data_IF_640486521592
#
_entry.id   IF_640486521592
#
_cell.length_a   1.000
_cell.length_b   1.000
_cell.length_c   1.000
_cell.angle_alpha   90.00
_cell.angle_beta   90.00
_cell.angle_gamma   90.00
#
_symmetry.space_group_name_H-M   'P 1'
#
loop_
_entity.id
_entity.type
_entity.pdbx_description
1 polymer ?
#
# COMPACT_ATOMS: atom_id res chain seq x y z
N UNK A 1 0.81 1.65 2.25
CA UNK A 1 1.22 0.25 2.74
C UNK A 1 2.00 0.51 4.37
N UNK A 2 1.43 0.39 5.67
CA UNK A 2 2.49 0.84 6.82
C UNK A 2 3.44 -0.40 6.93
N UNK A 3 3.37 -1.63 6.36
CA UNK A 3 4.00 -2.59 6.54
C UNK A 3 5.24 -2.52 5.59
N UNK A 4 6.74 -3.30 5.86
CA UNK A 4 7.78 -2.68 5.01
C UNK A 4 7.85 -3.36 3.17
N UNK A 5 6.47 -4.17 3.06
CA UNK A 5 6.40 -4.60 1.94
C UNK A 5 4.75 -4.61 1.50
N UNK A 6 4.30 -4.75 0.70
CA UNK A 6 3.00 -4.73 0.03
C UNK A 6 2.70 -7.38 0.40
N UNK A 7 1.86 -7.42 0.95
CA UNK A 7 1.78 -8.83 1.61
C UNK A 7 1.36 -9.34 0.11
N UNK A 8 1.04 -8.69 -1.36
CA UNK A 8 1.11 -9.46 -2.56
C UNK A 8 2.71 -9.67 -3.14
N UNK A 9 3.70 -8.95 -2.70
CA UNK A 9 5.03 -9.11 -3.09
C UNK A 9 5.02 -10.05 -2.44
N UNK A 10 5.04 -10.72 -0.91
CA UNK A 10 5.56 -12.01 -0.58
C UNK A 10 4.85 -13.32 -0.75
N UNK A 11 3.58 -12.96 -1.57
CA UNK A 11 2.99 -14.36 -1.55
C UNK A 11 3.49 -14.86 -3.13
N UNK A 12 3.83 -13.60 -4.06
CA UNK A 12 4.84 -13.73 -5.30
C UNK A 12 6.15 -14.50 -5.21
N UNK A 13 6.97 -13.56 -3.78
CA UNK A 13 8.21 -14.87 -4.30
C UNK A 13 7.83 -16.10 -3.58
N UNK A 14 6.85 -16.14 -2.77
CA UNK A 14 6.59 -17.59 -2.18
C UNK A 14 5.87 -18.68 -3.15
N UNK A 15 5.05 -17.96 -4.24
CA UNK A 15 4.84 -18.76 -5.52
C UNK A 15 5.77 -18.98 -6.45
N UNK A 16 6.87 -18.36 -6.62
CA UNK A 16 7.94 -18.54 -7.55
C UNK A 16 9.29 -19.12 -6.72
N UNK A 17 8.92 -19.69 -5.69
CA UNK A 17 9.88 -20.36 -4.85
C UNK A 17 11.18 -19.58 -4.39
N UNK A 18 10.78 -18.21 -4.34
CA UNK A 18 12.22 -17.02 -3.47
C UNK A 18 11.99 -16.62 -2.30
N UNK A 19 13.67 -16.43 -1.79
CA UNK A 19 13.61 -15.75 -0.84
C UNK A 19 12.87 -13.89 -0.84
N UNK A 20 13.11 -13.63 0.26
CA UNK A 20 12.30 -12.34 0.68
C UNK A 20 13.36 -11.30 1.08
N UNK A 21 13.47 -10.09 0.86
CA UNK A 21 14.70 -9.65 1.71
C UNK A 21 14.48 -9.72 3.29
N UNK A 22 15.47 -9.77 4.07
CA UNK A 22 15.21 -9.58 5.68
C UNK A 22 15.05 -8.54 6.23
N UNK A 23 13.61 -8.54 6.85
CA UNK A 23 13.06 -7.58 7.58
C UNK A 23 11.59 -7.06 6.80
N UNK A 24 11.42 -8.08 5.72
CA UNK A 24 9.70 -7.68 5.51
C UNK A 24 8.87 -8.88 5.96
N UNK A 25 9.53 -10.03 6.40
CA UNK A 25 8.22 -10.64 7.57
C UNK A 25 9.07 -10.85 8.83
N UNK A 26 7.98 -11.64 9.77
CA UNK A 26 8.61 -12.72 10.47
C UNK A 26 8.16 -13.85 10.60
N UNK A 27 8.21 -15.30 11.02
CA UNK A 27 7.99 -16.52 10.81
C UNK A 27 6.98 -16.46 11.98
N UNK A 28 6.30 -17.73 12.54
CA UNK A 28 5.20 -17.69 13.02
C UNK A 28 5.59 -17.96 14.61
N UNK A 29 6.83 -17.93 14.62
CA UNK A 29 7.33 -17.47 15.94
C UNK A 29 7.79 -16.47 16.20
N UNK A 30 7.32 -15.69 15.35
CA UNK A 30 8.16 -14.29 15.53
C UNK A 30 9.36 -13.69 15.04
N UNK A 31 10.01 -14.52 14.92
CA UNK A 31 11.72 -14.40 14.12
C UNK A 31 11.57 -14.00 12.26
N UNK A 32 12.69 -12.59 12.62
CA UNK A 32 12.88 -12.14 11.17
C UNK A 32 13.33 -13.25 10.21
N UNK A 33 12.53 -13.45 9.04
CA UNK A 33 12.79 -14.22 8.03
C UNK A 33 13.22 -14.01 6.63
N UNK A 34 13.79 -14.77 6.28
CA UNK A 34 13.85 -14.15 4.35
C UNK A 34 13.21 -15.45 3.56
N UNK A 35 12.61 -16.75 4.44
CA UNK A 35 11.79 -17.27 3.50
C UNK A 35 10.15 -17.01 3.65
N UNK A 36 10.06 -17.05 1.83
CA UNK A 36 8.67 -16.24 1.78
C UNK A 36 7.33 -16.62 2.31
N UNK A 37 7.42 -18.08 2.46
CA UNK A 37 6.39 -19.34 2.50
C UNK A 37 6.10 -19.16 4.63
N UNK A 38 7.33 -18.78 4.95
CA UNK A 38 7.60 -19.27 6.44
C UNK A 38 6.84 -17.30 6.74
N UNK A 39 7.23 -16.47 6.17
CA UNK A 39 6.97 -14.90 6.26
C UNK A 39 5.50 -14.93 6.02
N UNK A 40 4.91 -15.79 5.21
CA UNK A 40 3.00 -15.75 5.24
C UNK A 40 2.55 -16.53 6.32
N UNK A 41 3.30 -17.72 6.67
CA UNK A 41 2.57 -18.36 7.76
C UNK A 41 2.64 -17.44 9.23
N UNK A 42 3.83 -16.23 9.35
CA UNK A 42 3.68 -15.50 10.32
C UNK A 42 3.08 -14.17 9.80
N UNK A 43 4.05 -13.27 10.33
CA UNK A 43 3.25 -12.01 10.05
C UNK A 43 4.25 -10.66 8.87
N UNK A 44 3.57 -9.61 8.60
CA UNK A 44 4.45 -9.03 7.73
C UNK A 44 5.37 -7.90 8.79
N UNK A 45 6.69 -7.51 8.32
CA UNK A 45 7.24 -6.72 9.60
C UNK A 45 6.66 -5.22 9.18
N UNK A 46 6.35 -4.15 10.41
CA UNK A 46 6.28 -2.77 9.94
C UNK A 46 7.22 -2.24 9.14
N UNK A 47 7.07 -1.35 8.50
CA UNK A 47 8.01 -0.26 7.99
C UNK A 47 8.61 0.81 9.07
N UNK A 48 9.85 0.40 9.14
CA UNK A 48 10.65 1.51 10.07
C UNK A 48 10.37 1.39 11.28
N UNK A 49 10.09 -0.44 11.69
CA UNK A 49 10.15 -1.13 13.07
C UNK A 49 8.47 -0.04 13.93
N UNK A 50 9.34 0.41 15.40
CA UNK A 50 7.87 0.54 15.99
C UNK A 50 7.11 1.85 15.35
N UNK A 51 7.78 2.79 14.30
CA UNK A 51 6.98 4.03 13.65
C UNK A 51 5.81 3.64 12.85
N UNK A 52 6.19 2.71 11.99
CA UNK A 52 5.49 1.91 10.88
C UNK A 52 4.01 1.38 12.03
N UNK A 53 4.59 0.78 12.79
CA UNK A 53 3.50 0.06 14.24
C UNK A 53 2.66 0.82 14.35
N UNK A 54 3.13 2.07 14.73
CA UNK A 54 2.23 3.23 15.38
C UNK A 54 1.40 3.88 14.00
N UNK A 55 1.95 3.83 13.02
CA UNK A 55 0.85 4.80 11.39
C UNK A 55 -0.37 3.50 11.64
N UNK A 56 0.26 1.93 11.42
CA UNK A 56 -0.68 0.66 11.23
C UNK A 56 -1.91 0.74 12.58
N UNK A 57 -1.63 1.19 13.58
CA UNK A 57 -2.51 0.96 14.85
C UNK A 57 -3.36 2.52 14.62
N UNK A 58 -2.73 3.65 13.99
CA UNK A 58 -3.67 5.00 13.61
C UNK A 58 -4.47 4.33 12.82
N UNK A 59 -4.50 3.65 11.82
CA UNK A 59 -5.21 2.91 10.32
C UNK A 59 -6.00 2.55 10.89
N UNK A 60 -6.21 0.84 11.86
CA UNK A 60 -7.16 0.45 12.53
C UNK A 60 -7.94 1.49 13.05
N UNK A 61 -7.59 2.21 14.11
CA UNK A 61 -8.62 2.93 14.96
C UNK A 61 -9.26 3.95 13.99
N UNK A 62 -8.75 4.58 13.39
CA UNK A 62 -9.44 5.49 12.36
C UNK A 62 -10.53 4.89 10.88
N UNK A 63 -10.00 3.94 10.73
CA UNK A 63 -10.78 2.79 9.77
C UNK A 63 -11.48 2.23 9.59
N UNK A 64 -11.56 1.57 10.99
CA UNK A 64 -12.03 0.32 11.66
C UNK A 64 -13.05 0.56 12.94
N UNK A 65 -12.18 1.21 14.16
CA UNK A 65 -12.87 1.64 15.09
C UNK A 65 -13.78 3.02 15.13
N UNK A 66 -13.18 3.91 14.41
CA UNK A 66 -14.12 5.20 14.33
C UNK A 66 -15.01 5.11 13.47
N UNK A 67 -15.17 4.42 12.64
CA UNK A 67 -16.46 4.05 11.54
C UNK A 67 -17.32 2.74 11.98
N UNK A 68 -17.07 2.07 12.92
CA UNK A 68 -17.74 0.76 13.58
C UNK A 68 -17.82 -0.52 12.49
N UNK A 69 -16.75 0.06 11.82
CA UNK A 69 -16.32 -1.33 11.02
C UNK A 69 -15.48 -2.91 11.99
N UNK A 70 -15.12 -3.51 10.84
CA UNK A 70 -13.90 -4.73 11.50
C UNK A 70 -13.00 -4.20 11.58
N UNK A 71 -12.18 -4.58 12.71
CA UNK A 71 -10.44 -4.65 13.64
C UNK A 71 -10.15 -5.24 12.25
N UNK A 72 -8.97 -5.39 12.06
CA UNK A 72 -8.13 -5.76 11.31
C UNK A 72 -8.05 -7.26 11.88
N UNK A 73 -7.88 -7.34 12.70
CA UNK A 73 -7.96 -8.76 13.62
C UNK A 73 -9.56 -9.59 12.82
N UNK A 74 -10.19 -9.17 12.81
CA UNK A 74 -11.53 -9.77 12.81
C UNK A 74 -12.22 -9.84 11.39
N UNK A 75 -11.15 -8.88 10.12
CA UNK A 75 -11.15 -9.10 8.59
C UNK A 75 -11.65 -10.30 8.44
N UNK A 76 -11.95 -10.78 7.07
CA UNK A 76 -12.07 -12.04 6.62
C UNK A 76 -10.67 -11.91 5.64
N UNK A 77 -10.02 -12.74 5.12
CA UNK A 77 -9.25 -12.86 3.97
C UNK A 77 -9.68 -11.89 2.87
N UNK A 78 -8.75 -11.02 2.38
CA UNK A 78 -9.07 -10.42 0.94
C UNK A 78 -8.85 -11.36 -0.32
N UNK A 79 -8.03 -12.27 0.23
CA UNK A 79 -7.39 -13.29 -0.94
C UNK A 79 -8.48 -14.68 -1.13
N UNK A 80 -9.74 -14.80 -0.86
CA UNK A 80 -10.54 -16.25 -1.24
C UNK A 80 -12.25 -15.56 -0.26
N UNK A 81 -12.80 -16.22 -0.65
CA UNK A 81 -14.41 -16.25 0.12
C UNK A 81 -14.47 -16.86 0.84
N UNK A 82 -13.74 -16.99 2.02
CA UNK A 82 -13.66 -17.61 3.13
C UNK A 82 -14.05 -16.67 4.06
N UNK A 83 -15.55 -16.97 5.12
CA UNK A 83 -15.67 -15.70 5.82
C UNK A 83 -16.27 -14.55 5.41
N UNK A 84 -16.94 -14.57 4.27
CA UNK A 84 -17.44 -13.43 3.19
C UNK A 84 -16.64 -12.22 2.94
N UNK A 85 -17.27 -11.20 2.90
CA UNK A 85 -16.55 -9.95 2.60
C UNK A 85 -16.46 -9.48 3.86
N UNK A 86 -15.07 -8.70 3.58
CA UNK A 86 -14.04 -8.58 4.69
C UNK A 86 -14.67 -7.45 5.82
N UNK A 87 -15.49 -6.82 5.35
CA UNK A 87 -16.10 -5.67 6.22
C UNK A 87 -15.81 -4.94 6.93
N UNK A 88 -14.65 -4.20 6.23
CA UNK A 88 -13.42 -3.55 6.39
C UNK A 88 -14.02 -1.51 6.44
N UNK A 89 -13.48 -0.82 6.80
CA UNK A 89 -14.02 0.45 6.91
C UNK A 89 -12.76 1.40 6.03
N UNK A 90 -13.33 2.37 6.19
CA UNK A 90 -12.31 3.90 5.78
C UNK A 90 -12.59 4.80 6.07
N UNK A 91 -11.43 5.88 6.34
CA UNK A 91 -11.71 6.90 6.46
C UNK A 91 -11.26 8.25 5.61
N UNK A 92 -12.19 8.99 5.46
CA UNK A 92 -11.52 10.24 4.72
C UNK A 92 -11.20 11.30 5.27
N UNK A 93 -10.33 12.28 5.04
CA UNK A 93 -10.34 13.45 5.82
C UNK A 93 -9.75 14.56 4.83
N UNK A 94 -10.87 15.74 4.79
CA UNK A 94 -10.80 16.76 3.24
C UNK A 94 -10.34 17.76 3.75
N UNK A 95 -9.36 18.82 3.48
CA UNK A 95 -9.06 20.02 4.48
C UNK A 95 -8.90 21.23 3.25
N UNK A 96 -9.78 22.12 3.62
CA UNK A 96 -9.87 23.62 2.70
C UNK A 96 -8.56 24.07 2.79
N UNK A 97 -7.06 23.89 1.82
CA UNK A 97 -6.37 24.77 2.15
C UNK A 97 -6.40 26.31 2.05
N UNK A 98 -7.30 26.68 1.28
CA UNK A 98 -7.78 28.34 1.30
C UNK A 98 -8.74 28.79 3.19
N UNK A 99 -9.14 27.30 3.89
CA UNK A 99 -9.58 28.03 5.06
C UNK A 99 -8.44 28.16 6.43
N UNK A 100 -7.25 27.68 5.93
CA UNK A 100 -6.24 27.56 6.68
C UNK A 100 -5.14 28.21 6.65
N UNK A 101 -4.29 27.39 5.41
CA UNK A 101 -2.55 28.35 5.01
C UNK A 101 -2.99 29.46 3.54
N UNK A 102 -4.92 30.00 3.59
CA UNK A 102 -4.89 31.20 2.60
C UNK A 102 -5.04 30.96 1.26
N UNK A 103 -5.32 31.77 0.44
CA UNK A 103 -5.20 31.44 -1.16
C UNK A 103 -3.90 31.04 -1.98
N UNK A 104 -2.33 31.24 -1.08
CA UNK A 104 -1.63 31.06 -1.46
C UNK A 104 -0.80 29.78 -1.46
N UNK A 105 -1.72 28.70 -0.63
CA UNK A 105 -0.75 27.05 -0.79
C UNK A 105 -0.57 26.52 -1.67
N UNK A 106 -1.34 26.61 -3.24
CA UNK A 106 -0.42 26.15 -4.04
C UNK A 106 0.44 26.65 -4.65
N UNK A 107 0.72 28.10 -4.61
CA UNK A 107 1.51 28.64 -5.09
C UNK A 107 2.63 28.23 -4.32
N UNK A 108 3.33 28.21 -2.95
CA UNK A 108 4.28 27.29 -2.36
C UNK A 108 4.62 26.49 -2.04
N UNK A 109 3.25 25.51 -2.33
CA UNK A 109 3.50 24.00 -2.93
C UNK A 109 4.60 23.51 -3.68
N UNK A 110 4.53 24.34 -4.98
CA UNK A 110 4.61 24.31 -6.58
C UNK A 110 6.29 24.49 -6.42
N UNK A 111 6.24 26.14 -5.23
CA UNK A 111 7.83 26.51 -5.18
C UNK A 111 8.78 25.36 -4.24
N UNK A 112 8.02 24.76 -3.39
CA UNK A 112 8.90 23.99 -2.26
C UNK A 112 8.99 22.40 -3.05
N UNK A 113 8.26 22.36 -4.24
CA UNK A 113 8.31 20.88 -5.12
C UNK A 113 9.59 21.42 -5.81
N UNK A 114 9.42 22.56 -6.60
CA UNK A 114 10.64 23.11 -7.26
C UNK A 114 12.26 23.28 -6.83
N UNK A 115 11.98 23.56 -5.33
CA UNK A 115 13.42 23.59 -4.71
C UNK A 115 13.63 21.80 -4.20
N UNK A 116 12.62 21.28 -4.35
CA UNK A 116 13.28 19.44 -4.62
C UNK A 116 13.77 18.79 -5.18
N UNK A 117 13.32 18.93 -6.33
CA UNK A 117 13.39 18.98 -7.78
C UNK A 117 15.46 19.17 -8.27
N UNK A 118 15.41 20.23 -7.46
CA UNK A 118 16.97 21.15 -8.10
C UNK A 118 18.23 19.67 -7.49
N UNK A 119 17.60 18.95 -6.71
CA UNK A 119 18.77 18.04 -5.70
C UNK A 119 18.51 17.15 -7.11
N UNK A 120 19.87 16.65 -7.23
CA UNK A 120 20.22 15.57 -8.24
C UNK A 120 19.74 13.88 -7.60
N UNK A 121 18.49 13.40 -8.40
CA UNK A 121 17.98 12.39 -8.36
C UNK A 121 16.75 12.51 -7.04
N UNK A 122 16.38 12.98 -6.94
CA UNK A 122 14.92 13.45 -6.10
C UNK A 122 13.46 12.84 -7.35
N UNK A 123 12.84 12.34 -6.55
CA UNK A 123 11.33 12.36 -7.59
C UNK A 123 10.28 12.50 -6.93
N UNK A 124 9.35 13.48 -6.95
CA UNK A 124 7.93 13.69 -6.34
C UNK A 124 7.35 12.44 -6.27
N UNK A 125 6.56 12.21 -5.02
CA UNK A 125 5.48 11.71 -4.75
C UNK A 125 4.08 10.97 -6.03
N UNK A 126 4.14 9.83 -6.60
CA UNK A 126 2.78 10.01 -7.71
C UNK A 126 3.52 10.12 -9.05
N UNK A 127 5.02 11.29 -9.18
CA UNK A 127 5.47 11.28 -10.57
C UNK A 127 5.19 10.33 -11.67
N UNK A 128 5.47 8.98 -11.10
CA UNK A 128 5.58 7.27 -11.82
C UNK A 128 4.68 7.33 -12.62
N UNK A 129 2.81 7.55 -11.67
CA UNK A 129 2.30 7.16 -11.78
C UNK A 129 1.29 8.48 -12.85
N UNK A 130 1.50 9.35 -12.91
CA UNK A 130 1.14 10.55 -14.09
C UNK A 130 1.64 10.23 -15.24
N UNK A 131 3.05 9.50 -15.35
CA UNK A 131 3.75 9.22 -16.40
C UNK A 131 3.14 7.85 -17.20
N UNK A 132 2.91 6.93 -15.90
CA UNK A 132 2.08 5.81 -16.67
C UNK A 132 0.61 6.28 -17.10
N UNK A 133 0.09 6.92 -16.19
CA UNK A 133 -1.15 7.31 -16.81
C UNK A 133 -1.42 8.05 -18.44
N UNK A 134 -0.44 9.13 -18.45
CA UNK A 134 0.35 9.89 -19.72
C UNK A 134 0.02 8.54 -21.39
N UNK A 135 1.33 7.59 -20.63
CA UNK A 135 1.48 6.65 -21.63
C UNK A 135 0.00 5.84 -22.09
N UNK A 136 -0.74 5.42 -20.45
CA UNK A 136 -2.14 4.28 -21.12
C UNK A 136 -3.31 5.25 -21.74
N UNK A 137 -3.14 6.75 -21.56
CA UNK A 137 -3.98 7.25 -22.20
C UNK A 137 -3.69 6.93 -23.93
N UNK A 138 -2.40 7.32 -24.45
CA UNK A 138 -1.91 7.91 -25.40
C UNK A 138 -2.20 6.07 -26.28
N UNK A 139 -1.61 5.02 -25.09
CA UNK A 139 -1.30 4.20 -25.68
C UNK A 139 -1.80 2.52 -25.68
N UNK A 140 -2.93 3.06 -25.13
CA UNK A 140 -3.65 1.57 -23.84
C UNK A 140 -3.17 1.28 -22.60
N UNK A 141 -4.13 0.60 -22.10
CA UNK A 141 -3.18 -0.16 -20.73
C UNK A 141 -2.51 -1.44 -21.25
N UNK A 142 -1.54 -1.62 -20.59
CA UNK A 142 -1.06 -3.40 -21.16
C UNK A 142 -1.45 -3.76 -20.32
N UNK A 143 -2.39 -5.33 -20.78
CA UNK A 143 -2.71 -5.94 -19.86
C UNK A 143 -2.49 -7.59 -20.45
N UNK A 144 -1.74 -8.63 -19.66
CA UNK A 144 -1.28 -9.96 -19.94
C UNK A 144 -2.41 -10.29 -20.86
N UNK A 145 -2.13 -11.11 -21.74
CA UNK A 145 -3.47 -11.94 -22.86
C UNK A 145 -3.65 -13.03 -21.98
N UNK A 146 -3.03 -13.69 -20.72
CA UNK A 146 -3.59 -14.57 -20.20
C UNK A 146 -4.72 -14.14 -19.16
N UNK A 147 -4.91 -13.11 -18.70
CA UNK A 147 -6.05 -11.89 -17.96
C UNK A 147 -6.51 -11.59 -19.13
N UNK A 148 -6.98 -11.79 -19.77
CA UNK A 148 -7.91 -10.93 -20.99
C UNK A 148 -8.77 -12.19 -21.17
N UNK A 149 -7.94 -13.41 -21.63
CA UNK A 149 -8.91 -14.49 -21.80
C UNK A 149 -9.23 -15.05 -20.80
N UNK A 150 -8.98 -14.70 -19.55
CA UNK A 150 -9.18 -15.03 -17.83
C UNK A 150 -10.90 -13.91 -17.91
N UNK A 151 -10.99 -12.90 -18.50
CA UNK A 151 -12.17 -12.14 -18.29
C UNK A 151 -12.92 -11.89 -19.35
N UNK A 152 -12.29 -12.76 -20.76
CA UNK A 152 -13.66 -12.84 -21.69
C UNK A 152 -14.20 -14.23 -21.25
N UNK A 153 -14.11 -15.26 -20.44
CA UNK A 153 -14.67 -16.70 -20.17
C UNK A 153 -15.23 -16.19 -19.15
N UNK A 154 -15.57 -15.80 -18.69
CA UNK A 154 -16.56 -15.08 -17.81
C UNK A 154 -17.96 -14.52 -18.29
#
# INVERSE_FOLDING_TARGET
>A
ATSATAKVNVKQAAAEGRDIPLGWANDADGNPTTNAKAGLAGSLAPLGGAKGFGLGLMVDILAAGLTGSHWSYQSSPFGNNEGGPPAVGQLFIAIDPAQTGGNHFADQLEAWENELLTQEGVRLPGSSRHRHRAEAEANGVAVPDELIAKIEAC
#
